data_IF_821235833409
#
_entry.id   IF_821235833409
#
_cell.length_a   1.000
_cell.length_b   1.000
_cell.length_c   1.000
_cell.angle_alpha   90.00
_cell.angle_beta   90.00
_cell.angle_gamma   90.00
#
_symmetry.space_group_name_H-M   'P 1'
#
loop_
_entity.id
_entity.type
_entity.pdbx_description
1 polymer ?
#
# COMPACT_ATOMS: atom_id res chain seq x y z
N UNK A 1 -35.31 10.42 -2.97
CA UNK A 1 -34.33 9.29 -2.50
C UNK A 1 -33.09 9.38 -2.98
N UNK A 2 -32.83 9.61 -4.24
CA UNK A 2 -31.44 9.92 -4.49
C UNK A 2 -30.34 10.59 -3.65
N UNK A 3 -31.25 12.08 -3.46
CA UNK A 3 -30.38 12.88 -2.39
C UNK A 3 -30.26 12.46 -1.29
N UNK A 4 -30.65 11.77 -0.51
CA UNK A 4 -30.92 11.38 0.79
C UNK A 4 -30.07 10.20 0.89
N UNK A 5 -29.97 9.17 -0.26
CA UNK A 5 -29.01 8.10 0.31
C UNK A 5 -27.23 9.03 -0.38
N UNK A 6 -26.91 9.62 -1.22
CA UNK A 6 -25.68 10.53 -1.27
C UNK A 6 -25.56 11.17 -0.04
N UNK A 7 -26.49 11.75 0.55
CA UNK A 7 -25.85 11.92 2.02
C UNK A 7 -25.36 11.04 3.28
N UNK A 8 -26.40 9.84 3.16
CA UNK A 8 -25.86 9.01 4.07
C UNK A 8 -24.57 8.74 3.48
N UNK A 9 -24.16 8.65 2.06
CA UNK A 9 -22.62 7.85 1.81
C UNK A 9 -21.23 8.75 2.21
N UNK A 10 -22.20 10.40 2.07
CA UNK A 10 -20.97 10.98 2.38
C UNK A 10 -20.95 11.34 4.21
N UNK A 11 -21.77 10.99 4.79
CA UNK A 11 -21.72 10.70 6.25
C UNK A 11 -21.16 9.24 6.92
N UNK A 12 -21.06 8.72 6.21
CA UNK A 12 -20.60 6.73 6.60
C UNK A 12 -18.63 7.08 6.23
N UNK A 13 -18.42 6.40 7.46
CA UNK A 13 -17.06 5.96 8.28
C UNK A 13 -16.71 4.95 7.84
N UNK A 14 -15.40 4.52 7.39
CA UNK A 14 -15.09 3.32 7.73
C UNK A 14 -15.32 2.40 8.83
N UNK A 15 -15.41 1.08 8.84
CA UNK A 15 -15.44 0.77 9.96
C UNK A 15 -14.15 0.60 10.78
N UNK A 16 -14.54 0.82 12.21
CA UNK A 16 -13.47 0.70 13.25
C UNK A 16 -13.00 0.00 13.62
N UNK A 17 -12.02 -1.16 13.32
CA UNK A 17 -11.62 -2.46 14.08
C UNK A 17 -11.42 -1.57 16.08
N UNK A 18 -11.62 -2.33 16.91
CA UNK A 18 -11.22 -1.83 17.97
C UNK A 18 -10.38 -2.36 18.22
N UNK A 19 -9.79 -3.23 17.97
CA UNK A 19 -8.11 -3.75 18.16
C UNK A 19 -7.16 -3.84 17.69
N UNK A 20 -7.48 -2.59 16.34
CA UNK A 20 -6.38 -2.27 15.47
C UNK A 20 -5.86 -0.41 16.11
N UNK A 21 -5.41 -0.92 17.37
CA UNK A 21 -4.56 0.27 18.24
C UNK A 21 -3.72 1.28 18.09
N UNK A 22 -2.80 0.40 16.95
CA UNK A 22 -1.29 0.63 16.38
C UNK A 22 -1.24 2.07 16.20
N UNK A 23 -0.65 3.23 16.48
CA UNK A 23 -0.66 4.38 15.57
C UNK A 23 -0.07 4.30 14.25
N UNK A 24 -0.98 4.63 13.19
CA UNK A 24 0.56 4.66 11.68
C UNK A 24 1.38 5.49 11.64
N UNK A 25 2.06 4.27 11.35
CA UNK A 25 3.63 4.68 11.32
C UNK A 25 4.30 4.56 9.79
N UNK A 26 3.40 5.21 8.89
CA UNK A 26 3.77 4.11 7.50
C UNK A 26 4.97 5.32 6.67
N UNK A 27 5.80 4.01 6.00
CA UNK A 27 6.99 4.67 5.45
C UNK A 27 6.93 3.86 4.03
N UNK A 28 7.26 4.76 3.32
CA UNK A 28 7.43 5.08 2.11
C UNK A 28 8.69 3.99 1.31
N UNK A 29 8.48 2.84 0.64
CA UNK A 29 9.27 1.65 0.59
C UNK A 29 10.45 2.25 -0.54
N UNK A 30 9.93 3.18 -1.32
CA UNK A 30 11.00 3.46 -2.72
C UNK A 30 11.80 4.67 -1.89
N UNK A 31 11.67 5.34 -1.02
CA UNK A 31 12.34 6.41 0.12
C UNK A 31 13.61 5.56 0.87
N UNK A 32 12.90 4.53 0.97
CA UNK A 32 14.08 3.49 2.34
C UNK A 32 15.09 2.90 1.26
N UNK A 33 15.02 2.57 -0.19
CA UNK A 33 16.37 2.33 -1.20
C UNK A 33 15.76 2.30 -2.45
N UNK A 34 16.20 2.87 -3.27
CA UNK A 34 16.12 3.32 -4.65
C UNK A 34 16.10 1.71 -5.58
N UNK A 35 16.26 0.88 -5.20
CA UNK A 35 16.31 -0.64 -5.85
C UNK A 35 15.68 -1.10 -5.65
N UNK A 36 14.65 -0.88 -4.71
CA UNK A 36 13.56 -1.62 -4.27
C UNK A 36 12.80 -1.05 -5.59
N UNK A 37 12.45 -2.17 -7.00
CA UNK A 37 11.27 -1.64 -7.54
C UNK A 37 9.71 -2.39 -7.14
N UNK A 38 8.74 -0.96 -7.85
CA UNK A 38 7.56 -1.05 -7.36
C UNK A 38 6.87 -1.19 -8.72
N UNK A 39 5.95 -2.70 -8.79
CA UNK A 39 5.30 -2.73 -9.90
C UNK A 39 3.76 -2.84 -9.43
N UNK A 40 3.03 -1.36 -8.98
CA UNK A 40 2.27 -1.44 -8.22
C UNK A 40 0.59 -1.43 -9.28
N UNK A 41 0.26 -2.83 -8.91
CA UNK A 41 -0.78 -3.62 -9.99
C UNK A 41 -2.01 -2.65 -9.93
N UNK A 42 -2.05 -2.61 -9.10
CA UNK A 42 -3.27 -1.39 -8.85
C UNK A 42 -3.49 0.08 -9.19
N UNK A 43 -2.00 0.48 -9.41
CA UNK A 43 -1.97 2.13 -10.20
C UNK A 43 -2.27 1.81 -11.77
N UNK A 44 -2.41 0.32 -12.10
CA UNK A 44 -2.13 0.34 -13.73
C UNK A 44 -3.34 -0.81 -13.73
N UNK A 45 -3.82 -0.83 -15.20
CA UNK A 45 -4.79 -1.95 -16.08
C UNK A 45 -4.24 -3.23 -15.73
N UNK A 46 -2.94 -3.73 -15.24
CA UNK A 46 -2.42 -4.43 -15.32
C UNK A 46 -2.90 -5.33 -14.56
N UNK A 47 -4.35 -5.32 -13.59
CA UNK A 47 -4.79 -6.20 -12.21
C UNK A 47 -6.51 -7.10 -12.83
N UNK A 48 -6.52 -7.95 -11.73
CA UNK A 48 -8.37 -8.59 -12.38
C UNK A 48 -9.46 -7.54 -12.55
N UNK A 49 -9.39 -6.51 -12.27
CA UNK A 49 -10.27 -5.46 -12.26
C UNK A 49 -9.95 -4.72 -13.83
N UNK A 50 -9.00 -4.43 -14.52
CA UNK A 50 -8.69 -4.16 -15.86
C UNK A 50 -8.65 -2.88 -15.88
N UNK A 51 -8.55 -2.24 -14.45
CA UNK A 51 -8.45 -0.62 -14.85
C UNK A 51 -7.62 -0.19 -13.19
N UNK A 52 -7.10 0.87 -13.28
CA UNK A 52 -6.44 1.11 -12.44
C UNK A 52 -7.37 1.90 -11.16
N UNK A 53 -6.97 1.03 -10.07
CA UNK A 53 -7.87 1.42 -8.44
C UNK A 53 -7.12 2.71 -7.90
N UNK A 54 -6.17 2.57 -8.03
CA UNK A 54 -4.91 4.18 -7.49
C UNK A 54 -4.78 5.04 -8.26
N UNK A 55 -4.52 6.21 -7.95
CA UNK A 55 -3.96 7.47 -8.64
C UNK A 55 -2.21 7.44 -8.91
N UNK A 56 -1.74 6.48 -7.66
CA UNK A 56 -0.51 6.75 -7.64
C UNK A 56 0.21 5.24 -7.47
N UNK A 57 1.29 5.25 -7.93
CA UNK A 57 2.15 3.96 -7.90
C UNK A 57 2.87 3.98 -6.55
N UNK A 58 2.56 4.07 -5.38
CA UNK A 58 3.11 3.97 -4.50
C UNK A 58 3.21 2.71 -3.36
N UNK A 59 4.27 2.46 -2.61
CA UNK A 59 3.59 1.23 -1.75
C UNK A 59 4.56 2.02 -0.02
N UNK A 60 3.67 2.19 0.76
CA UNK A 60 3.89 2.18 2.10
C UNK A 60 4.15 0.94 3.32
N UNK A 61 4.70 0.84 3.99
CA UNK A 61 4.37 -0.56 5.31
C UNK A 61 4.46 0.24 6.37
N UNK A 62 3.99 0.16 7.07
CA UNK A 62 4.27 0.34 8.91
C UNK A 62 5.64 0.40 8.75
N UNK A 63 6.25 0.94 9.83
CA UNK A 63 7.81 0.76 9.98
C UNK A 63 8.36 -0.35 9.99
N UNK A 64 8.45 -1.13 11.39
CA UNK A 64 8.64 -2.34 11.65
C UNK A 64 8.06 -3.66 9.90
N UNK A 65 7.60 -3.74 9.36
CA UNK A 65 7.56 -4.16 8.16
C UNK A 65 8.51 -3.68 7.11
N UNK A 66 8.46 -2.10 7.26
CA UNK A 66 9.35 -1.66 5.97
C UNK A 66 10.83 -1.96 6.34
N UNK A 67 11.05 -1.97 7.28
CA UNK A 67 12.54 -2.35 7.82
C UNK A 67 12.73 -4.07 7.83
N UNK A 68 12.01 -4.47 7.84
CA UNK A 68 12.32 -6.23 7.79
C UNK A 68 12.24 -6.40 6.18
N UNK A 69 11.26 -5.62 5.13
CA UNK A 69 11.37 -5.68 3.66
C UNK A 69 12.86 -5.18 3.41
N UNK A 70 13.82 -3.99 4.18
CA UNK A 70 14.89 -3.73 3.87
C UNK A 70 15.84 -4.38 4.03
N UNK A 71 15.73 -5.42 5.05
CA UNK A 71 16.36 -6.41 5.47
C UNK A 71 16.74 -7.69 4.50
N UNK A 72 15.41 -7.86 4.32
CA UNK A 72 15.22 -8.91 3.43
C UNK A 72 15.92 -8.57 2.08
N UNK A 73 15.31 -7.67 1.19
CA UNK A 73 16.04 -6.97 0.16
C UNK A 73 17.57 -6.57 0.25
N UNK A 74 18.26 -6.22 1.11
CA UNK A 74 19.50 -6.43 1.07
C UNK A 74 20.08 -7.65 1.09
N UNK A 75 19.83 -8.48 2.08
CA UNK A 75 20.05 -10.12 1.93
C UNK A 75 20.08 -11.13 0.46
N UNK A 76 18.70 -10.73 -0.21
CA UNK A 76 18.50 -10.98 -1.18
C UNK A 76 19.82 -10.30 -2.44
N UNK A 77 20.24 -9.10 -2.23
CA UNK A 77 21.08 -8.32 -2.87
C UNK A 77 22.46 -8.94 -2.77
N UNK A 78 22.78 -9.88 -1.50
CA UNK A 78 24.20 -10.53 -1.71
C UNK A 78 23.85 -11.49 -2.55
N UNK A 79 22.78 -12.38 -3.29
CA UNK A 79 22.67 -12.81 -3.75
C UNK A 79 22.70 -12.97 -5.61
N UNK A 80 22.58 -11.62 -5.84
CA UNK A 80 22.27 -11.49 -6.84
C UNK A 80 20.51 -10.51 -7.43
N UNK A 81 19.85 -10.72 -6.48
CA UNK A 81 18.43 -10.96 -6.83
C UNK A 81 18.23 -9.26 -5.94
N UNK A 82 16.88 -9.26 -6.19
CA UNK A 82 15.90 -7.92 -5.69
C UNK A 82 14.59 -8.01 -5.22
N UNK A 83 14.08 -7.44 -4.78
CA UNK A 83 12.33 -7.40 -4.16
C UNK A 83 11.64 -6.71 -5.58
N UNK A 84 10.65 -7.21 -6.03
CA UNK A 84 9.73 -6.27 -6.34
C UNK A 84 8.32 -6.46 -5.59
N UNK A 85 7.71 -5.10 -5.45
CA UNK A 85 6.50 -4.98 -4.44
C UNK A 85 5.44 -4.61 -5.79
N UNK A 86 4.41 -5.35 -4.99
CA UNK A 86 3.42 -5.40 -6.33
C UNK A 86 2.11 -4.26 -5.12
N UNK A 87 2.23 -4.61 -4.21
CA UNK A 87 1.18 -3.85 -3.36
C UNK A 87 1.98 -3.52 -2.00
N UNK A 88 1.22 -2.63 -1.49
CA UNK A 88 1.53 -2.24 0.44
C UNK A 88 0.13 -2.01 1.10
N UNK A 89 0.41 -0.98 1.80
CA UNK A 89 -0.72 -0.25 2.27
C UNK A 89 -2.15 0.12 1.56
N UNK A 90 -3.43 -0.64 2.05
CA UNK A 90 -4.41 0.02 1.28
C UNK A 90 -5.57 0.96 2.07
N UNK A 91 -5.44 2.25 1.59
CA UNK A 91 -6.53 2.98 2.25
C UNK A 91 -7.82 2.94 2.41
N UNK A 92 -8.59 2.55 3.22
CA UNK A 92 -9.60 2.73 3.49
C UNK A 92 -10.64 3.35 2.45
#
# INVERSE_FOLDING_TARGET
MVLALALLALLAQPPVDPNATARPDLVDLAALDSTIRLDIRYATPDNFLGRPVYSEARAFLQRPAAEALLRAHRWLKTKGYGIVVFDGYRPW
#
